data_IF_968150431483
#
_entry.id   IF_968150431483
#
_cell.length_a   1.000
_cell.length_b   1.000
_cell.length_c   1.000
_cell.angle_alpha   90.00
_cell.angle_beta   90.00
_cell.angle_gamma   90.00
#
_symmetry.space_group_name_H-M   'P 1'
#
loop_
_entity.id
_entity.type
_entity.pdbx_description
1 polymer ?
#
# COMPACT_ATOMS: atom_id res chain seq x y z
N UNK A 1 52.37 -33.33 -7.05
CA UNK A 1 51.89 -32.88 -5.81
C UNK A 1 49.87 -32.90 -5.89
N UNK A 2 49.15 -33.77 -5.69
CA UNK A 2 47.84 -33.45 -6.06
C UNK A 2 47.00 -32.00 -5.60
N UNK A 3 45.81 -31.41 -6.27
CA UNK A 3 45.62 -29.99 -6.32
C UNK A 3 44.39 -30.66 -5.61
N UNK A 4 43.98 -29.73 -4.46
CA UNK A 4 42.96 -29.96 -3.54
C UNK A 4 41.90 -29.21 -4.21
N UNK A 5 40.77 -28.89 -4.90
CA UNK A 5 39.67 -27.82 -4.97
C UNK A 5 39.30 -27.59 -3.79
N UNK A 6 38.98 -25.92 -3.91
CA UNK A 6 38.11 -25.27 -3.23
C UNK A 6 36.68 -25.10 -3.64
N UNK A 7 35.42 -25.63 -2.38
CA UNK A 7 34.53 -25.28 -2.72
C UNK A 7 34.03 -23.99 -2.72
N UNK A 8 33.25 -22.62 -3.26
CA UNK A 8 33.12 -21.85 -2.87
C UNK A 8 31.73 -21.29 -2.51
N UNK A 9 31.57 -21.26 -1.62
CA UNK A 9 30.42 -20.72 -1.15
C UNK A 9 29.71 -19.14 -1.77
N UNK A 10 28.09 -19.32 -1.55
CA UNK A 10 27.59 -19.05 -2.62
C UNK A 10 26.25 -18.14 -1.49
N UNK A 11 25.93 -17.79 -0.41
CA UNK A 11 25.62 -17.30 1.02
C UNK A 11 24.40 -16.63 -0.17
N UNK A 12 24.43 -16.01 -1.40
CA UNK A 12 23.34 -15.23 -1.79
C UNK A 12 23.53 -15.46 -3.08
N UNK A 13 21.93 -16.22 -3.29
CA UNK A 13 22.36 -17.13 -4.98
C UNK A 13 20.57 -16.78 -5.34
N UNK A 14 20.84 -16.15 -6.61
CA UNK A 14 19.48 -16.16 -7.18
C UNK A 14 19.21 -17.05 -8.46
N UNK A 15 18.42 -17.96 -8.25
CA UNK A 15 18.13 -19.05 -9.26
C UNK A 15 16.65 -19.16 -9.66
N UNK A 16 16.52 -18.04 -9.98
CA UNK A 16 14.82 -17.65 -10.59
C UNK A 16 14.49 -16.58 -10.37
N UNK A 17 14.47 -15.68 -11.47
CA UNK A 17 13.53 -14.42 -11.67
C UNK A 17 12.54 -14.42 -12.22
N UNK A 18 11.29 -13.57 -11.71
CA UNK A 18 10.44 -13.42 -12.04
C UNK A 18 9.61 -12.63 -13.50
N UNK A 19 10.29 -11.20 -12.72
CA UNK A 19 10.54 -9.94 -13.30
C UNK A 19 11.28 -8.93 -13.57
N UNK A 20 11.81 -8.44 -14.36
CA UNK A 20 12.57 -7.13 -14.16
C UNK A 20 11.88 -6.18 -15.19
N UNK A 21 11.36 -4.71 -14.61
CA UNK A 21 10.63 -4.14 -14.66
C UNK A 21 11.61 -2.42 -14.99
N UNK A 22 11.06 -2.02 -16.03
CA UNK A 22 11.91 -0.37 -15.78
C UNK A 22 10.79 0.34 -16.59
N UNK A 23 9.90 0.92 -15.29
CA UNK A 23 8.70 1.76 -15.32
C UNK A 23 8.75 3.34 -15.51
N UNK A 24 8.18 3.87 -17.05
CA UNK A 24 8.05 5.45 -16.01
C UNK A 24 6.59 5.96 -15.90
N UNK A 25 6.61 6.18 -14.54
CA UNK A 25 4.81 6.77 -14.71
C UNK A 25 4.58 8.19 -14.67
N UNK A 26 2.96 8.46 -14.74
CA UNK A 26 2.90 9.75 -14.23
C UNK A 26 3.61 9.91 -12.70
N UNK A 27 2.92 11.78 -12.78
CA UNK A 27 3.22 12.12 -11.34
C UNK A 27 1.47 11.67 -10.79
N UNK A 28 0.53 11.16 -11.15
CA UNK A 28 -0.42 10.71 -10.67
C UNK A 28 -0.90 9.11 -10.29
N UNK A 29 0.49 8.51 -10.52
CA UNK A 29 0.41 7.00 -10.62
C UNK A 29 0.01 6.50 -9.48
N UNK A 30 -0.95 4.94 -9.55
CA UNK A 30 -0.72 4.51 -8.31
C UNK A 30 -1.29 3.05 -8.40
N UNK A 31 -0.64 2.17 -7.29
CA UNK A 31 -0.28 1.02 -7.47
C UNK A 31 -1.24 0.35 -6.10
N UNK A 32 -2.04 -0.46 -6.25
CA UNK A 32 -3.08 -0.74 -5.24
C UNK A 32 -2.78 -1.55 -4.31
N UNK A 33 -1.39 -2.26 -4.70
CA UNK A 33 -0.31 -3.01 -4.03
C UNK A 33 -0.93 -4.75 -4.19
N UNK A 34 0.06 -5.38 -3.46
CA UNK A 34 0.17 -6.61 -3.52
C UNK A 34 1.25 -7.54 -3.08
N UNK A 35 0.87 -8.82 -2.61
CA UNK A 35 1.59 -9.57 -1.77
C UNK A 35 1.82 -11.22 -2.71
N UNK A 36 2.95 -11.33 -2.52
CA UNK A 36 3.57 -12.99 -3.24
C UNK A 36 4.82 -13.37 -2.54
N UNK A 37 5.27 -14.30 -2.83
CA UNK A 37 5.96 -15.19 -2.44
C UNK A 37 7.49 -15.42 -2.20
N UNK A 38 7.83 -14.34 -3.24
CA UNK A 38 9.35 -13.78 -4.18
C UNK A 38 9.92 -12.71 -3.09
N UNK A 39 10.98 -12.49 -3.50
CA UNK A 39 11.79 -11.22 -2.85
C UNK A 39 11.48 -10.04 -4.20
N UNK A 40 10.97 -9.24 -4.21
CA UNK A 40 11.38 -8.10 -4.93
C UNK A 40 11.99 -6.82 -4.32
N UNK A 41 12.77 -5.80 -5.44
CA UNK A 41 13.23 -4.56 -5.04
C UNK A 41 12.42 -3.70 -5.90
N UNK A 42 12.48 -2.46 -5.18
CA UNK A 42 11.71 -1.21 -5.90
C UNK A 42 13.35 -0.03 -5.51
N UNK A 43 13.32 0.37 -7.03
CA UNK A 43 14.50 0.86 -6.87
C UNK A 43 14.16 2.37 -7.60
N UNK A 44 14.28 3.61 -7.01
CA UNK A 44 14.24 4.97 -7.46
C UNK A 44 14.81 5.64 -8.49
N UNK A 45 14.92 5.52 -9.67
CA UNK A 45 16.10 5.72 -10.36
C UNK A 45 15.84 7.59 -10.85
N UNK A 46 14.34 8.43 -10.91
CA UNK A 46 14.12 9.55 -11.15
C UNK A 46 12.95 9.80 -10.05
N UNK A 47 12.63 11.33 -9.59
CA UNK A 47 11.41 11.61 -9.05
C UNK A 47 11.41 10.96 -7.48
N UNK A 48 10.13 10.90 -7.09
CA UNK A 48 9.93 10.62 -5.24
C UNK A 48 8.49 9.65 -5.63
N UNK A 49 8.59 8.56 -4.81
CA UNK A 49 7.17 7.67 -4.79
C UNK A 49 6.95 7.72 -3.12
N UNK A 50 5.67 7.37 -2.77
CA UNK A 50 5.44 6.66 -0.96
C UNK A 50 5.38 5.47 -1.20
N UNK A 51 5.62 4.90 -0.39
CA UNK A 51 5.76 3.24 -0.41
C UNK A 51 4.95 2.72 0.73
N UNK A 52 4.10 2.13 0.84
CA UNK A 52 3.93 1.09 1.89
C UNK A 52 4.04 -0.25 1.30
N UNK A 53 4.74 -0.56 2.98
CA UNK A 53 5.95 -1.49 3.41
C UNK A 53 5.58 -2.35 4.46
N UNK A 54 5.02 -3.62 4.50
CA UNK A 54 4.35 -4.19 5.65
C UNK A 54 3.78 -3.53 7.00
N UNK A 55 2.77 -2.25 5.69
CA UNK A 55 2.43 -1.24 7.03
C UNK A 55 3.03 0.03 7.33
N UNK A 56 4.04 0.07 6.93
CA UNK A 56 5.00 1.29 7.15
C UNK A 56 4.97 2.23 5.91
N UNK A 57 4.79 3.52 6.16
CA UNK A 57 4.63 4.27 5.04
C UNK A 57 5.89 4.75 4.95
N UNK A 58 6.69 4.89 3.75
CA UNK A 58 7.90 5.26 3.38
C UNK A 58 7.74 5.98 2.01
N UNK A 59 8.60 7.44 2.39
CA UNK A 59 8.84 8.09 0.90
C UNK A 59 10.02 7.73 0.29
N UNK A 60 10.08 7.54 -1.12
CA UNK A 60 11.59 6.91 -1.76
C UNK A 60 11.98 7.97 -2.23
N UNK A 61 13.19 8.92 -2.31
CA UNK A 61 13.29 9.56 -3.24
C UNK A 61 14.61 9.20 -4.53
N UNK A 62 15.07 9.50 -5.44
CA UNK A 62 15.91 9.31 -6.76
C UNK A 62 17.22 9.06 -5.78
N UNK A 63 17.19 7.72 -6.44
CA UNK A 63 18.98 6.60 -5.81
C UNK A 63 18.09 6.21 -4.27
N UNK A 64 17.19 5.96 -4.26
CA UNK A 64 16.76 5.23 -2.64
C UNK A 64 16.34 3.92 -3.29
N UNK A 65 16.48 2.68 -2.77
CA UNK A 65 16.34 1.08 -2.82
C UNK A 65 15.47 0.47 -2.03
N UNK A 66 14.38 -0.47 -1.87
CA UNK A 66 13.68 -0.53 -0.64
C UNK A 66 13.57 -2.25 -1.31
N UNK A 67 13.60 -2.95 -0.47
CA UNK A 67 13.26 -4.24 -0.79
C UNK A 67 11.96 -4.87 -0.09
N UNK A 68 11.14 -5.79 -0.43
CA UNK A 68 10.56 -6.24 -0.08
C UNK A 68 10.40 -7.98 0.16
N UNK A 69 10.61 -7.78 1.56
CA UNK A 69 10.64 -9.66 1.63
C UNK A 69 9.46 -10.81 1.19
N UNK A 70 9.23 -11.71 0.74
CA UNK A 70 8.22 -12.36 0.76
C UNK A 70 7.20 -12.92 1.90
N UNK A 71 6.09 -12.44 1.06
CA UNK A 71 4.75 -12.47 2.17
C UNK A 71 4.10 -10.90 2.79
N UNK A 72 5.45 -9.94 2.46
CA UNK A 72 5.21 -8.52 2.15
C UNK A 72 3.88 -8.07 1.76
N UNK A 73 2.88 -7.60 2.51
CA UNK A 73 2.29 -6.76 1.31
C UNK A 73 2.69 -5.34 1.05
N UNK A 74 2.67 -4.92 0.47
CA UNK A 74 3.45 -3.44 -0.42
C UNK A 74 2.73 -3.22 -1.72
N UNK A 75 2.12 -1.61 -1.40
CA UNK A 75 1.86 -0.78 -2.69
C UNK A 75 2.41 1.07 -2.54
N UNK A 76 2.47 1.43 -3.99
CA UNK A 76 3.13 2.06 -4.19
C UNK A 76 2.07 3.84 -4.76
N UNK A 77 2.43 5.06 -4.66
CA UNK A 77 2.29 5.92 -5.53
C UNK A 77 3.24 7.31 -5.82
N UNK A 78 3.02 7.94 -6.69
CA UNK A 78 3.42 8.92 -6.85
C UNK A 78 3.05 10.16 -6.20
N UNK A 79 3.87 10.87 -5.64
CA UNK A 79 3.80 12.23 -5.24
C UNK A 79 2.90 13.28 -5.20
N UNK A 80 2.66 13.55 -6.65
CA UNK A 80 2.10 14.15 -7.22
C UNK A 80 2.99 15.33 -7.76
N UNK A 81 4.41 15.39 -7.31
CA UNK A 81 5.26 16.18 -7.35
C UNK A 81 6.09 16.04 -8.95
N UNK A 82 6.52 14.89 -8.85
CA UNK A 82 7.15 14.54 -9.98
C UNK A 82 6.86 13.34 -10.67
N UNK A 83 7.18 13.19 -12.25
CA UNK A 83 6.88 11.66 -12.93
C UNK A 83 8.05 10.54 -12.27
N UNK A 84 7.57 9.85 -11.71
CA UNK A 84 8.65 8.71 -11.33
C UNK A 84 9.42 8.08 -11.93
N UNK A 85 10.68 7.38 -12.28
CA UNK A 85 11.10 6.42 -13.01
C UNK A 85 11.35 5.36 -12.04
N UNK A 86 10.97 4.02 -12.07
CA UNK A 86 10.95 2.73 -11.29
C UNK A 86 12.36 1.95 -11.77
N UNK A 87 12.90 1.36 -11.13
CA UNK A 87 13.44 -0.38 -11.77
C UNK A 87 12.75 -1.29 -10.42
N UNK A 88 12.05 -2.17 -11.06
CA UNK A 88 11.45 -3.34 -9.98
C UNK A 88 11.65 -4.67 -10.58
N UNK A 89 12.29 -5.39 -9.79
CA UNK A 89 12.38 -7.00 -10.10
C UNK A 89 12.75 -7.43 -9.10
N UNK A 90 12.07 -8.78 -9.27
CA UNK A 90 10.97 -9.92 -8.85
C UNK A 90 12.01 -10.97 -9.04
N UNK A 91 12.51 -11.81 -7.72
CA UNK A 91 13.48 -13.12 -8.35
C UNK A 91 13.45 -13.83 -6.28
N UNK A 92 13.28 -15.18 -6.77
CA UNK A 92 13.96 -15.98 -5.67
C UNK A 92 15.22 -15.92 -5.19
N UNK A 93 16.10 -15.54 -3.95
CA UNK A 93 16.77 -15.83 -3.71
C UNK A 93 16.80 -17.01 -2.76
N UNK A 94 17.90 -18.37 -2.61
CA UNK A 94 17.72 -19.51 -1.64
C UNK A 94 19.20 -18.82 -0.38
N UNK A 95 18.67 -19.54 0.65
CA UNK A 95 19.64 -18.84 2.08
C UNK A 95 18.70 -17.83 2.58
N UNK A 96 19.53 -17.64 4.19
CA UNK A 96 19.36 -16.98 5.10
C UNK A 96 19.79 -15.54 5.05
N UNK A 97 20.49 -15.14 4.32
CA UNK A 97 21.31 -14.41 4.13
C UNK A 97 20.50 -12.63 3.78
N UNK A 98 19.05 -13.47 2.83
CA UNK A 98 18.31 -11.76 2.84
C UNK A 98 17.57 -11.66 3.74
N UNK A 99 17.41 -12.39 5.06
CA UNK A 99 16.70 -12.50 6.17
C UNK A 99 17.50 -11.62 6.58
N UNK A 100 18.90 -11.26 6.78
CA UNK A 100 18.88 -10.29 8.03
C UNK A 100 18.92 -8.77 6.86
N UNK A 101 18.75 -8.58 6.22
CA UNK A 101 18.49 -7.04 5.74
C UNK A 101 17.86 -6.39 6.11
N UNK A 102 18.40 -5.21 6.64
CA UNK A 102 17.31 -3.87 7.43
C UNK A 102 16.22 -3.69 6.91
N UNK A 103 15.63 -3.16 7.17
CA UNK A 103 14.17 -2.75 6.55
C UNK A 103 13.95 -1.58 5.66
N UNK A 104 15.54 -0.96 5.63
CA UNK A 104 15.94 -0.42 4.50
C UNK A 104 15.07 1.06 4.98
N UNK A 105 15.10 2.18 3.72
CA UNK A 105 15.37 2.59 2.19
C UNK A 105 16.96 2.37 2.45
N UNK A 106 17.78 1.73 1.37
CA UNK A 106 18.85 1.97 1.45
C UNK A 106 19.29 2.98 0.26
N UNK A 107 20.27 3.81 0.75
CA UNK A 107 20.76 4.68 -0.24
C UNK A 107 21.79 3.73 -1.90
N UNK A 108 21.86 3.94 -2.78
CA UNK A 108 22.67 3.61 -3.62
C UNK A 108 23.65 4.92 -4.07
N UNK A 109 24.70 3.61 -3.94
CA UNK A 109 25.74 4.76 -4.45
C UNK A 109 26.52 4.49 -6.08
N UNK A 110 27.53 4.69 -6.93
CA UNK A 110 27.59 4.41 -7.83
C UNK A 110 27.92 3.32 -8.51
N UNK A 111 28.13 2.29 -7.50
CA UNK A 111 28.37 0.56 -7.90
C UNK A 111 27.31 0.30 -7.80
N UNK A 112 26.08 0.46 -6.72
CA UNK A 112 25.56 0.14 -6.36
C UNK A 112 23.82 0.29 -7.84
N UNK A 113 24.15 1.75 -8.27
CA UNK A 113 23.56 2.22 -9.25
C UNK A 113 23.98 1.67 -11.28
N UNK A 114 25.41 1.22 -10.99
CA UNK A 114 25.98 0.51 -12.11
C UNK A 114 25.19 -1.25 -12.01
N UNK A 115 25.26 -1.52 -11.11
CA UNK A 115 24.54 -2.79 -11.17
C UNK A 115 23.22 -3.19 -11.68
N UNK A 116 22.26 -2.00 -11.03
CA UNK A 116 20.88 -2.07 -11.61
C UNK A 116 20.54 -1.77 -12.78
N UNK A 117 21.58 -1.00 -13.46
CA UNK A 117 21.12 -0.61 -14.64
C UNK A 117 22.01 -1.78 -15.37
N UNK A 118 23.08 -2.33 -15.02
CA UNK A 118 23.52 -3.44 -15.63
C UNK A 118 22.35 -4.88 -15.68
N UNK A 119 21.52 -5.17 -14.47
CA UNK A 119 20.40 -5.90 -14.28
C UNK A 119 19.74 -5.58 -15.61
N UNK A 120 19.39 -4.30 -15.79
CA UNK A 120 18.12 -3.42 -16.45
C UNK A 120 18.73 -4.24 -18.22
N UNK A 121 19.86 -3.66 -18.29
CA UNK A 121 20.57 -3.99 -19.81
C UNK A 121 21.18 -5.50 -20.08
N UNK A 122 21.02 -6.43 -19.30
CA UNK A 122 21.10 -7.76 -19.32
C UNK A 122 19.79 -8.35 -19.57
N UNK A 123 18.71 -7.40 -18.89
CA UNK A 123 16.86 -8.68 -18.84
C UNK A 123 16.59 -7.96 -20.33
N UNK A 124 17.00 -6.62 -21.14
CA UNK A 124 16.65 -6.44 -21.99
C UNK A 124 17.15 -7.12 -23.09
N UNK A 125 18.61 -7.72 -23.11
CA UNK A 125 19.06 -8.67 -24.00
C UNK A 125 18.56 -10.00 -24.26
N UNK A 126 18.42 -10.50 -22.61
CA UNK A 126 17.76 -11.56 -22.69
C UNK A 126 16.15 -12.21 -22.67
N UNK A 127 15.59 -11.09 -22.40
CA UNK A 127 14.04 -11.65 -22.38
C UNK A 127 13.63 -10.38 -23.96
N UNK A 128 12.52 -10.93 -24.02
CA UNK A 128 11.54 -10.32 -25.16
C UNK A 128 10.48 -9.76 -24.57
N UNK A 129 10.35 -10.18 -23.73
CA UNK A 129 9.19 -8.99 -22.51
C UNK A 129 9.36 -7.68 -22.36
N UNK A 130 8.37 -6.81 -22.89
CA UNK A 130 9.03 -5.48 -22.36
C UNK A 130 9.10 -5.25 -21.16
N UNK A 131 10.39 -4.78 -20.64
CA UNK A 131 10.18 -4.27 -18.99
C UNK A 131 9.46 -3.02 -18.69
N UNK A 132 8.37 -2.45 -19.47
CA UNK A 132 7.41 -1.65 -19.26
C UNK A 132 6.14 -1.93 -19.30
N UNK A 133 5.55 -3.41 -19.26
CA UNK A 133 4.69 -3.55 -19.24
C UNK A 133 4.06 -4.15 -17.82
N UNK A 134 3.43 -3.58 -16.95
CA UNK A 134 2.76 -3.90 -16.10
C UNK A 134 1.89 -5.33 -15.37
N UNK A 135 1.34 -5.22 -17.00
CA UNK A 135 0.54 -7.16 -17.11
C UNK A 135 1.65 -7.92 -17.28
N UNK A 136 2.91 -7.89 -17.02
CA UNK A 136 3.60 -9.10 -17.45
C UNK A 136 4.06 -10.25 -16.07
N UNK A 137 4.02 -11.05 -15.98
CA UNK A 137 3.79 -12.29 -15.31
C UNK A 137 4.83 -13.54 -15.04
N UNK A 138 5.45 -13.32 -16.51
CA UNK A 138 6.49 -14.11 -16.55
C UNK A 138 7.39 -13.59 -18.34
N UNK A 139 8.66 -13.74 -17.34
CA UNK A 139 9.65 -13.33 -18.88
C UNK A 139 10.01 -14.84 -19.87
N UNK A 140 9.67 -14.34 -21.10
CA UNK A 140 9.65 -14.78 -22.39
C UNK A 140 11.32 -14.72 -22.89
N UNK A 141 12.13 -15.97 -22.76
CA UNK A 141 13.37 -16.08 -23.55
C UNK A 141 13.09 -15.57 -25.11
N UNK A 142 14.63 -14.47 -25.16
CA UNK A 142 14.79 -13.81 -26.75
C UNK A 142 15.40 -15.09 -27.00
N UNK A 143 15.13 -15.55 -28.71
CA UNK A 143 15.83 -17.24 -29.19
C UNK A 143 17.09 -16.61 -30.16
N UNK A 144 17.41 -15.09 -29.44
CA UNK A 144 18.81 -14.58 -30.13
C UNK A 144 19.35 -13.73 -28.82
N UNK A 145 19.38 -14.55 -27.68
CA UNK A 145 19.93 -13.81 -26.59
C UNK A 145 21.34 -13.89 -26.61
N UNK A 146 22.29 -13.32 -25.87
CA UNK A 146 23.47 -13.59 -25.88
C UNK A 146 23.66 -14.67 -25.13
N UNK A 147 24.91 -15.52 -25.29
CA UNK A 147 25.33 -16.39 -24.07
C UNK A 147 25.65 -15.81 -22.72
N UNK A 148 24.80 -16.09 -21.79
CA UNK A 148 25.54 -16.02 -20.28
C UNK A 148 24.45 -14.65 -19.97
N UNK A 149 23.60 -14.00 -20.80
CA UNK A 149 22.76 -12.48 -20.21
C UNK A 149 22.07 -12.70 -19.35
N UNK A 150 21.27 -13.86 -19.17
CA UNK A 150 20.37 -14.51 -18.12
C UNK A 150 21.15 -14.46 -16.42
N UNK A 151 22.08 -15.44 -17.20
CA UNK A 151 23.06 -15.24 -15.54
C UNK A 151 23.99 -14.14 -15.21
N UNK A 152 24.28 -13.10 -16.47
CA UNK A 152 24.93 -11.89 -15.46
C UNK A 152 23.34 -10.98 -14.93
N UNK A 153 22.23 -11.59 -15.35
CA UNK A 153 21.12 -10.27 -14.38
C UNK A 153 21.11 -11.29 -13.22
N UNK A 154 21.55 -12.35 -13.23
CA UNK A 154 21.23 -13.19 -11.90
C UNK A 154 22.16 -12.51 -10.92
N UNK A 155 23.97 -12.71 -11.57
CA UNK A 155 25.22 -12.18 -11.23
C UNK A 155 24.91 -10.47 -10.36
N UNK A 156 24.60 -9.52 -11.24
CA UNK A 156 24.42 -8.40 -11.04
C UNK A 156 23.72 -8.39 -9.34
N UNK A 157 22.06 -9.01 -9.53
CA UNK A 157 21.41 -8.92 -8.63
C UNK A 157 22.25 -9.16 -7.54
N UNK A 158 22.72 -10.86 -7.34
CA UNK A 158 23.56 -10.98 -6.09
C UNK A 158 24.46 -10.33 -5.61
N UNK A 159 25.22 -9.67 -6.78
CA UNK A 159 26.19 -8.52 -6.12
C UNK A 159 25.63 -7.51 -5.50
N UNK A 160 24.86 -7.25 -6.05
CA UNK A 160 23.43 -5.79 -5.35
C UNK A 160 23.28 -6.52 -3.90
N UNK A 161 23.16 -7.59 -4.15
CA UNK A 161 22.34 -8.13 -2.55
C UNK A 161 23.45 -7.97 -1.88
N UNK A 162 24.70 -8.63 -2.00
CA UNK A 162 25.43 -8.58 -1.01
C UNK A 162 26.27 -7.41 -0.41
N UNK A 163 26.43 -6.50 -1.37
CA UNK A 163 26.46 -4.91 -0.98
C UNK A 163 25.62 -4.20 -0.35
N UNK A 164 24.34 -4.92 -0.23
CA UNK A 164 23.46 -4.13 0.56
C UNK A 164 23.58 -4.68 1.63
N UNK A 165 23.36 -6.20 1.60
CA UNK A 165 24.16 -6.86 3.06
C UNK A 165 25.02 -6.76 4.03
N UNK A 166 26.63 -6.12 3.26
CA UNK A 166 27.51 -5.53 4.17
C UNK A 166 27.66 -4.33 4.26
N UNK A 167 26.57 -3.38 3.28
CA UNK A 167 26.41 -2.06 4.40
C UNK A 167 25.30 -1.81 5.20
N UNK A 168 24.47 -2.60 5.49
CA UNK A 168 23.40 -3.18 6.43
C UNK A 168 23.94 -2.78 7.83
N UNK A 169 23.62 -2.08 8.70
CA UNK A 169 23.83 -1.78 9.98
C UNK A 169 23.71 -3.30 10.69
N UNK A 170 24.76 -4.06 11.85
CA UNK A 170 24.46 -4.32 12.53
C UNK A 170 23.44 -4.36 13.12
N UNK A 171 22.53 -5.66 13.22
CA UNK A 171 21.10 -5.14 14.11
C UNK A 171 21.42 -4.75 15.55
N UNK A 172 21.07 -3.81 15.85
CA UNK A 172 21.32 -2.45 17.22
C UNK A 172 19.92 -3.56 17.57
N UNK A 173 19.83 -4.53 18.39
CA UNK A 173 18.96 -5.22 18.97
C UNK A 173 17.04 -4.66 19.11
N UNK A 174 16.79 -4.29 17.45
CA UNK A 174 15.64 -3.91 17.30
C UNK A 174 15.06 -4.98 18.02
N UNK A 175 13.76 -5.14 18.89
CA UNK A 175 13.04 -6.04 19.41
C UNK A 175 11.80 -6.31 17.89
N UNK A 176 10.77 -6.93 17.74
CA UNK A 176 10.12 -6.98 16.27
C UNK A 176 9.36 -5.43 16.78
N UNK A 177 9.80 -4.93 15.19
CA UNK A 177 8.82 -3.82 15.32
C UNK A 177 7.90 -4.03 14.89
N UNK A 178 6.64 -3.74 15.36
CA UNK A 178 5.23 -4.37 15.56
C UNK A 178 4.83 -3.79 14.32
N UNK A 179 4.55 -4.77 13.51
CA UNK A 179 3.42 -4.15 12.30
C UNK A 179 2.83 -3.16 12.57
N UNK A 180 2.30 -1.86 11.76
CA UNK A 180 1.27 -1.56 12.38
C UNK A 180 0.28 -1.74 12.94
N UNK A 181 -0.31 -1.79 14.01
CA UNK A 181 -1.09 -2.17 14.98
C UNK A 181 -2.46 -1.96 14.03
N UNK A 182 -3.33 -3.41 13.97
CA UNK A 182 -4.48 -3.01 13.53
C UNK A 182 -5.03 -2.21 13.84
N UNK A 183 -5.02 -1.48 15.16
CA UNK A 183 -5.07 -0.36 15.56
C UNK A 183 -4.85 0.37 15.28
N UNK A 184 -3.76 0.76 14.61
CA UNK A 184 -3.03 2.03 13.89
C UNK A 184 -4.03 2.65 12.80
N UNK A 185 -4.02 1.30 11.87
CA UNK A 185 -4.50 1.46 10.24
C UNK A 185 -6.23 1.48 10.87
N UNK A 186 -6.83 1.37 11.66
CA UNK A 186 -8.32 1.15 11.84
C UNK A 186 -8.72 2.65 12.46
N UNK A 187 -7.71 3.50 12.91
CA UNK A 187 -7.54 4.97 13.83
C UNK A 187 -7.31 5.91 12.50
N UNK A 188 -5.96 5.49 11.83
CA UNK A 188 -5.93 6.46 10.61
C UNK A 188 -6.73 6.42 9.90
N UNK A 189 -7.46 5.29 9.10
CA UNK A 189 -8.72 5.64 8.41
C UNK A 189 -9.98 5.92 8.79
N UNK A 190 -10.64 5.62 10.27
CA UNK A 190 -11.43 6.30 11.14
C UNK A 190 -11.21 8.23 10.75
N UNK A 191 -10.26 8.67 11.29
CA UNK A 191 -10.11 9.87 11.16
C UNK A 191 -10.13 10.47 9.54
N UNK A 192 -9.90 8.95 8.53
CA UNK A 192 -9.63 10.04 7.51
C UNK A 192 -11.33 10.25 6.99
N UNK A 193 -12.21 9.07 7.85
CA UNK A 193 -13.41 9.12 7.11
C UNK A 193 -14.25 10.17 8.12
N UNK A 194 -13.80 10.40 9.09
CA UNK A 194 -14.55 11.53 9.91
C UNK A 194 -14.57 12.95 9.18
N UNK A 195 -12.94 13.23 8.59
CA UNK A 195 -12.91 14.54 8.04
C UNK A 195 -14.03 14.72 6.58
N UNK A 196 -14.15 13.64 6.43
CA UNK A 196 -14.83 12.95 4.95
C UNK A 196 -16.29 13.51 4.71
N UNK A 197 -17.05 12.94 5.96
CA UNK A 197 -18.74 13.00 5.91
C UNK A 197 -19.63 13.58 4.93
N UNK A 198 -18.57 14.35 4.13
CA UNK A 198 -19.35 15.08 3.47
C UNK A 198 -19.09 14.75 1.89
N UNK A 199 -18.58 13.33 1.78
CA UNK A 199 -17.62 13.42 0.26
C UNK A 199 -18.91 12.10 -0.17
N UNK A 200 -18.72 11.67 -1.34
CA UNK A 200 -19.05 10.38 -1.95
C UNK A 200 -17.47 9.61 -1.71
N UNK A 201 -17.40 8.74 -1.37
CA UNK A 201 -16.39 7.73 -0.93
C UNK A 201 -16.20 6.21 -1.65
N UNK A 202 -15.56 6.14 -2.35
CA UNK A 202 -15.62 4.45 -3.35
C UNK A 202 -14.70 3.77 -2.00
N UNK A 203 -14.58 2.73 -2.04
CA UNK A 203 -13.44 1.37 -1.55
C UNK A 203 -12.34 1.92 -1.80
N UNK A 204 -11.96 2.12 -3.23
CA UNK A 204 -10.77 2.19 -3.80
C UNK A 204 -9.99 3.08 -3.31
N UNK A 205 -10.97 4.47 -3.58
CA UNK A 205 -10.66 5.90 -2.85
C UNK A 205 -10.05 5.92 -1.43
N UNK A 206 -10.83 4.69 -0.47
CA UNK A 206 -10.27 4.83 1.21
C UNK A 206 -8.96 4.04 0.68
N UNK A 207 -8.69 3.10 0.18
CA UNK A 207 -7.06 1.94 -0.28
C UNK A 207 -6.37 3.02 -0.72
N UNK A 208 -6.51 3.89 -1.90
CA UNK A 208 -5.65 4.72 -2.15
C UNK A 208 -4.98 5.55 -1.58
N UNK A 209 -5.84 6.01 -0.43
CA UNK A 209 -5.56 7.49 0.14
C UNK A 209 -5.15 7.46 1.51
N UNK A 210 -5.15 6.29 1.89
CA UNK A 210 -4.93 5.46 2.68
C UNK A 210 -3.64 4.69 3.07
N UNK A 211 -3.36 4.17 1.27
CA UNK A 211 -2.33 3.22 1.43
C UNK A 211 -2.31 2.00 1.73
N UNK A 212 -3.58 1.39 1.59
CA UNK A 212 -4.12 -0.08 2.41
C UNK A 212 -4.99 -1.07 1.82
N UNK A 213 -4.12 -2.09 1.27
CA UNK A 213 -5.22 -3.07 0.44
C UNK A 213 -6.45 -3.61 1.01
N UNK A 214 -7.36 -3.32 -0.08
CA UNK A 214 -9.09 -3.62 -0.18
C UNK A 214 -9.38 -5.13 1.15
N UNK A 215 -8.68 -6.18 0.88
CA UNK A 215 -8.86 -7.72 1.56
C UNK A 215 -8.18 -7.21 3.53
N UNK A 216 -6.99 -6.41 3.44
CA UNK A 216 -6.72 -5.66 4.87
C UNK A 216 -7.89 -5.35 5.37
N UNK A 217 -8.29 -3.78 4.52
CA UNK A 217 -8.81 -2.60 4.85
C UNK A 217 -9.95 -3.47 5.15
N UNK A 218 -11.13 -4.51 4.59
CA UNK A 218 -12.50 -5.19 5.07
C UNK A 218 -12.21 -5.73 6.35
N UNK A 219 -10.78 -6.24 6.44
CA UNK A 219 -10.48 -7.41 7.39
C UNK A 219 -10.14 -6.73 8.81
N UNK A 220 -9.53 -5.44 8.46
CA UNK A 220 -9.43 -4.62 9.72
C UNK A 220 -10.86 -3.89 10.61
N UNK A 221 -11.56 -3.64 9.45
CA UNK A 221 -12.88 -3.38 9.73
C UNK A 221 -13.80 -4.41 10.40
N UNK A 222 -14.57 -5.31 9.77
CA UNK A 222 -15.10 -6.76 10.25
C UNK A 222 -14.48 -7.08 11.44
N UNK A 223 -13.55 -6.70 12.34
CA UNK A 223 -12.98 -7.35 13.01
C UNK A 223 -13.24 -6.59 14.45
N UNK A 224 -12.50 -4.91 13.62
CA UNK A 224 -13.25 -3.77 15.00
C UNK A 224 -14.59 -3.24 15.36
N UNK A 225 -15.46 -3.64 14.50
CA UNK A 225 -16.71 -2.72 13.86
C UNK A 225 -18.28 -3.95 13.65
N UNK A 226 -17.71 -5.10 13.42
CA UNK A 226 -18.82 -6.45 13.00
C UNK A 226 -18.83 -6.14 11.81
N UNK A 227 -18.57 -5.06 10.90
CA UNK A 227 -18.62 -4.69 9.37
C UNK A 227 -17.83 -4.37 8.48
N UNK A 228 -18.35 -4.27 7.08
CA UNK A 228 -17.38 -3.63 6.59
C UNK A 228 -16.97 -1.90 6.40
N UNK A 229 -15.86 -1.36 5.77
CA UNK A 229 -15.10 0.32 6.23
C UNK A 229 -16.75 0.79 5.14
N UNK A 230 -17.31 0.32 4.24
CA UNK A 230 -18.15 0.86 3.49
C UNK A 230 -19.60 1.19 4.48
N UNK A 231 -19.76 0.19 5.22
CA UNK A 231 -20.61 0.30 5.89
C UNK A 231 -20.84 1.00 7.56
N UNK A 232 -19.05 0.97 7.89
CA UNK A 232 -18.87 1.49 8.76
C UNK A 232 -19.21 3.34 8.53
N UNK A 233 -18.96 3.96 7.41
CA UNK A 233 -18.83 5.05 7.08
C UNK A 233 -19.85 5.60 6.49
N UNK A 234 -20.83 4.55 6.27
CA UNK A 234 -22.62 4.95 6.02
C UNK A 234 -22.88 4.77 7.93
N UNK A 235 -22.69 4.05 8.74
CA UNK A 235 -22.89 4.66 10.16
C UNK A 235 -22.90 6.35 10.66
N UNK A 236 -21.50 5.74 10.59
CA UNK A 236 -20.83 7.43 10.83
C UNK A 236 -21.45 8.92 10.16
N UNK A 237 -22.26 8.65 8.79
CA UNK A 237 -22.94 9.58 8.49
C UNK A 237 -24.64 9.46 9.03
N UNK A 238 -24.96 8.45 9.57
CA UNK A 238 -25.98 8.88 10.09
C UNK A 238 -25.93 9.13 11.21
N UNK A 239 -24.89 9.06 12.44
CA UNK A 239 -24.41 9.46 13.67
C UNK A 239 -24.52 10.70 13.13
N UNK A 240 -23.43 11.39 12.61
CA UNK A 240 -23.24 12.91 12.40
C UNK A 240 -25.41 13.54 12.02
N UNK A 241 -26.02 12.62 11.18
CA UNK A 241 -27.25 13.16 10.63
C UNK A 241 -27.88 13.15 11.94
N UNK A 242 -27.99 12.32 13.10
CA UNK A 242 -28.75 12.31 14.48
C UNK A 242 -28.34 13.61 15.01
N UNK A 243 -26.96 14.07 15.20
CA UNK A 243 -26.34 14.95 15.83
C UNK A 243 -27.07 16.47 14.99
N UNK A 244 -27.21 16.37 13.87
CA UNK A 244 -27.89 17.84 13.61
C UNK A 244 -28.99 17.51 13.78
N UNK A 245 -30.13 16.34 13.13
CA UNK A 245 -31.64 16.67 13.93
C UNK A 245 -31.62 17.11 15.20
N UNK A 246 -30.50 16.38 16.07
CA UNK A 246 -31.31 17.07 17.48
C UNK A 246 -30.96 18.54 18.11
N UNK A 247 -29.46 19.17 16.85
CA UNK A 247 -29.11 20.68 16.87
C UNK A 247 -30.36 21.69 16.31
N UNK A 248 -31.78 21.07 15.63
CA UNK A 248 -32.25 21.59 14.38
C UNK A 248 -31.43 22.16 13.28
N UNK A 249 -30.15 21.81 13.40
CA UNK A 249 -29.22 22.11 12.15
C UNK A 249 -29.54 22.14 10.49
N UNK A 250 -31.00 22.09 10.43
CA UNK A 250 -31.51 22.52 8.65
C UNK A 250 -32.63 21.26 8.93
N UNK A 251 -33.38 21.46 7.37
CA UNK A 251 -34.29 20.86 6.98
C UNK A 251 -33.46 19.23 6.96
N UNK A 252 -34.26 18.34 6.10
CA UNK A 252 -33.89 16.86 6.39
C UNK A 252 -32.82 16.70 4.71
N UNK A 253 -33.38 17.50 3.44
CA UNK A 253 -32.89 17.93 2.65
C UNK A 253 -31.48 18.66 2.81
N UNK A 254 -31.14 19.40 3.48
CA UNK A 254 -30.09 20.13 3.57
C UNK A 254 -29.39 19.48 4.63
N UNK A 255 -29.24 18.65 5.22
CA UNK A 255 -28.72 17.50 6.48
C UNK A 255 -28.21 16.30 5.03
N UNK A 256 -29.07 15.74 4.52
CA UNK A 256 -29.02 14.72 3.44
C UNK A 256 -27.38 15.61 2.09
N UNK A 257 -27.68 16.92 1.78
CA UNK A 257 -26.60 17.33 0.93
C UNK A 257 -25.55 17.39 1.62
N UNK A 258 -25.34 18.08 2.97
CA UNK A 258 -24.22 18.09 3.57
C UNK A 258 -23.39 17.04 3.74
N UNK A 259 -24.38 15.79 3.83
CA UNK A 259 -23.64 14.38 3.94
C UNK A 259 -22.97 14.13 2.51
N UNK A 260 -23.40 14.80 2.10
CA UNK A 260 -22.92 14.39 0.02
C UNK A 260 -23.84 12.45 -0.04
N UNK A 261 -25.28 13.01 0.25
CA UNK A 261 -26.24 12.04 -0.12
C UNK A 261 -26.49 12.15 -1.12
N UNK A 262 -27.02 11.58 -2.45
CA UNK A 262 -27.18 11.80 -4.22
C UNK A 262 -28.74 12.55 -3.99
N UNK A 263 -29.67 11.57 -2.78
CA UNK A 263 -30.82 12.00 -2.70
C UNK A 263 -31.62 12.01 -1.15
N UNK A 264 -32.73 13.03 -1.00
CA UNK A 264 -33.50 12.85 0.07
C UNK A 264 -33.95 11.14 0.46
N UNK A 265 -34.37 10.75 -0.82
CA UNK A 265 -34.95 9.15 -0.76
C UNK A 265 -34.11 8.42 -0.20
N UNK A 266 -32.50 8.16 -0.68
CA UNK A 266 -31.39 7.71 -0.51
C UNK A 266 -30.94 7.72 0.73
N UNK A 267 -30.58 9.04 1.37
CA UNK A 267 -30.42 9.28 3.08
C UNK A 267 -31.73 8.96 3.33
N UNK A 268 -33.31 9.09 3.69
CA UNK A 268 -34.45 8.61 4.33
C UNK A 268 -34.20 7.21 4.32
N UNK A 269 -34.04 6.52 3.51
CA UNK A 269 -34.32 4.85 3.50
C UNK A 269 -32.87 4.39 4.15
N UNK A 270 -31.54 4.83 3.89
CA UNK A 270 -30.18 4.10 4.38
C UNK A 270 -30.20 4.74 6.12
N UNK A 271 -30.83 5.95 6.57
CA UNK A 271 -31.39 6.66 8.14
C UNK A 271 -32.16 4.92 8.53
N UNK A 272 -33.34 4.66 8.36
CA UNK A 272 -34.14 4.03 8.32
C UNK A 272 -33.18 2.40 8.57
N UNK A 273 -32.97 2.54 7.87
CA UNK A 273 -31.48 0.89 7.71
C UNK A 273 -30.55 0.68 8.90
N UNK A 274 -30.52 1.76 8.88
CA UNK A 274 -29.52 1.78 10.39
C UNK A 274 -30.15 1.97 11.39
N UNK A 275 -31.17 3.17 12.04
CA UNK A 275 -31.20 3.29 13.02
C UNK A 275 -33.05 2.72 13.17
N UNK A 276 -33.67 1.72 12.47
CA UNK A 276 -35.24 1.55 12.86
C UNK A 276 -36.21 2.06 12.45
N UNK A 277 -35.90 3.53 12.24
CA UNK A 277 -37.00 4.95 11.68
C UNK A 277 -36.57 5.66 11.00
N UNK A 278 -37.48 6.38 10.30
CA UNK A 278 -37.78 7.49 9.47
C UNK A 278 -36.58 8.43 10.34
N UNK A 279 -35.96 9.48 9.20
CA UNK A 279 -35.39 11.15 9.73
C UNK A 279 -36.83 11.59 11.00
N UNK A 280 -38.07 11.92 10.14
CA UNK A 280 -39.06 12.32 10.75
C UNK A 280 -39.45 11.85 12.39
N UNK A 281 -39.41 10.13 12.19
CA UNK A 281 -39.93 10.00 13.38
C UNK A 281 -38.95 9.69 14.34
N UNK A 282 -37.16 9.91 14.05
CA UNK A 282 -36.84 10.02 15.16
C UNK A 282 -36.45 11.57 15.36
N UNK A 283 -36.64 12.50 14.30
CA UNK A 283 -36.67 14.21 14.84
C UNK A 283 -38.25 14.51 16.05
N UNK A 284 -39.17 13.61 15.86
CA UNK A 284 -40.35 13.74 16.50
C UNK A 284 -40.17 13.20 17.85
N UNK A 285 -39.41 12.21 18.15
CA UNK A 285 -39.14 11.47 19.18
C UNK A 285 -38.20 12.45 20.20
N UNK A 286 -36.88 13.08 19.26
CA UNK A 286 -36.46 14.23 20.17
C UNK A 286 -36.85 15.02 20.87
N UNK A 287 -37.86 15.54 19.77
CA UNK A 287 -38.72 16.90 20.03
C UNK A 287 -39.78 16.50 21.40
N UNK A 288 -40.00 15.36 21.34
CA UNK A 288 -41.20 14.88 22.83
C UNK A 288 -40.31 14.78 23.63
N UNK A 289 -39.01 14.50 23.67
CA UNK A 289 -38.35 13.94 25.17
C UNK A 289 -38.08 15.80 25.65
N UNK A 290 -37.32 16.51 24.28
CA UNK A 290 -37.09 18.20 25.34
C UNK A 290 -38.23 18.73 26.09
N UNK A 291 -39.37 18.22 25.29
CA UNK A 291 -40.82 18.98 25.87
C UNK A 291 -40.94 18.30 27.12
N UNK A 292 -40.52 17.08 27.59
CA UNK A 292 -40.82 16.75 28.42
C UNK A 292 -39.83 16.97 30.01
N UNK A 293 -38.21 17.51 29.56
CA UNK A 293 -37.35 17.65 29.93
C UNK A 293 -37.10 19.16 30.36
N UNK A 294 -38.49 20.41 30.23
CA UNK A 294 -38.64 21.30 30.47
C UNK A 294 -39.19 21.40 32.09
N UNK A 295 -38.42 21.66 33.09
CA UNK A 295 -39.60 21.89 34.57
C UNK A 295 -40.68 23.24 34.32
N UNK A 296 -41.72 22.56 34.49
CA UNK A 296 -43.23 23.36 34.42
C UNK A 296 -41.88 25.23 35.22
N UNK A 297 -42.29 25.93 34.47
CA UNK A 297 -42.51 27.21 35.31
C UNK A 297 -43.71 27.26 35.53
N UNK A 298 -43.93 27.00 37.37
CA UNK A 298 -45.63 27.58 37.62
C UNK A 298 -44.94 28.83 38.72
#
# INVERSE_FOLDING_TARGET
>A
MPFTPTVISRPVRVDRVVTVHYFEYSSSYYFEGEQHDFWEFVYVDKGEVDVLAGGRELRLGRGSLLIHPPGEFHALRATGSSAPNLVVASFFCEGDALARLGEGPYPMGEAERALIGGIVAEAERAFATPLDDPTTTALERRPDAPLGAEQLVAAYMEELLRLLRAGAPEPRGAGPMEPQSRNEVFLRVDAYLAERLSQTLTLDRICRDNLVGRSRLQQIFHAETGGGVMEYFGRRKIEAAKEMIRRDDGNFTEIANRLGYQSIYYFSRHFKKVTGMTPSEYASGVRALAAKTKPGGG
#
